data_IF_421071172916
#
_entry.id   IF_421071172916
#
_cell.length_a   1.000
_cell.length_b   1.000
_cell.length_c   1.000
_cell.angle_alpha   90.00
_cell.angle_beta   90.00
_cell.angle_gamma   90.00
#
_symmetry.space_group_name_H-M   'P 1'
#
loop_
_entity.id
_entity.type
_entity.pdbx_description
1 polymer ?
#
# COMPACT_ATOMS: atom_id res chain seq x y z
N UNK A 1 -16.03 36.81 -2.93
CA UNK A 1 -15.13 38.13 -1.97
C UNK A 1 -13.76 37.69 -2.82
N UNK A 2 -13.16 38.37 -2.98
CA UNK A 2 -11.46 38.44 -3.23
C UNK A 2 -10.81 39.07 -2.16
N UNK A 3 -9.92 37.90 -1.25
CA UNK A 3 -8.89 38.60 -0.81
C UNK A 3 -8.31 39.81 -0.39
N UNK A 4 -8.49 40.31 0.51
CA UNK A 4 -7.44 41.90 0.93
C UNK A 4 -6.36 42.12 0.12
N UNK A 5 -5.71 43.28 0.37
CA UNK A 5 -4.02 42.78 -0.26
C UNK A 5 -2.92 42.31 1.13
N UNK A 6 -3.64 42.93 2.09
CA UNK A 6 -3.00 43.16 3.34
C UNK A 6 -2.94 41.14 3.86
N UNK A 7 -3.72 40.78 3.41
CA UNK A 7 -4.62 39.18 4.06
C UNK A 7 -3.74 38.56 2.78
N UNK A 8 -3.30 39.12 1.62
CA UNK A 8 -2.34 38.17 0.59
C UNK A 8 -1.25 38.59 1.37
N UNK A 9 -0.45 39.78 1.32
CA UNK A 9 0.65 40.11 2.02
C UNK A 9 0.99 39.46 3.58
N UNK A 10 0.20 39.34 4.60
CA UNK A 10 0.29 38.41 5.51
C UNK A 10 0.70 36.81 4.93
N UNK A 11 -0.47 36.43 4.62
CA UNK A 11 -0.16 34.89 3.71
C UNK A 11 0.59 34.62 3.50
N UNK A 12 1.94 35.49 3.19
CA UNK A 12 2.97 35.01 2.24
C UNK A 12 3.73 34.86 3.16
N UNK A 13 3.94 35.79 4.39
CA UNK A 13 4.89 35.36 5.20
C UNK A 13 5.06 33.83 5.98
N UNK A 14 3.65 33.51 6.23
CA UNK A 14 3.65 32.00 6.63
C UNK A 14 3.84 31.33 6.22
N UNK A 15 4.60 30.36 6.81
CA UNK A 15 4.82 28.92 6.13
C UNK A 15 3.98 27.94 6.06
N UNK A 16 3.88 27.51 4.89
CA UNK A 16 2.98 26.58 4.14
C UNK A 16 2.83 25.39 4.99
N UNK A 17 1.40 24.74 5.66
CA UNK A 17 0.88 24.22 6.30
C UNK A 17 0.90 23.17 5.60
N UNK A 18 1.90 22.45 4.83
CA UNK A 18 1.96 21.28 3.82
C UNK A 18 2.51 20.17 5.04
N UNK A 19 1.71 18.75 4.80
CA UNK A 19 2.32 17.93 5.22
C UNK A 19 3.20 17.59 4.85
N UNK A 20 5.10 17.49 5.42
CA UNK A 20 5.88 17.23 4.47
C UNK A 20 5.84 15.76 3.61
N UNK A 21 4.97 14.85 4.04
CA UNK A 21 4.29 13.95 3.35
C UNK A 21 3.00 14.13 3.30
N UNK A 22 2.62 14.09 1.99
CA UNK A 22 1.27 13.69 1.36
C UNK A 22 0.79 12.51 1.97
N UNK A 23 -0.12 12.21 2.46
CA UNK A 23 -0.83 11.26 2.63
C UNK A 23 -1.66 11.38 1.99
N UNK A 24 -1.43 11.34 0.45
CA UNK A 24 -1.63 10.54 -0.75
C UNK A 24 -1.85 9.22 0.43
N UNK A 25 -2.75 8.57 -0.18
CA UNK A 25 -2.96 7.05 0.58
C UNK A 25 -1.95 6.53 -0.81
N UNK A 26 -0.54 6.61 -0.24
CA UNK A 26 0.60 5.48 -0.61
C UNK A 26 -0.09 4.06 -0.36
N UNK A 27 -0.31 3.31 -1.36
CA UNK A 27 -0.41 1.75 -1.88
C UNK A 27 0.28 1.25 -0.56
N UNK A 28 -0.66 1.37 0.75
CA UNK A 28 -0.23 1.06 1.42
C UNK A 28 0.38 -1.10 1.41
N UNK A 29 0.10 -1.21 0.79
CA UNK A 29 -0.12 -3.14 0.44
C UNK A 29 0.22 -2.89 -1.35
N UNK A 30 1.33 -2.63 -1.81
CA UNK A 30 1.57 -2.90 -3.16
C UNK A 30 1.65 -3.75 -3.79
N UNK A 31 1.94 -4.93 -3.02
CA UNK A 31 1.72 -6.26 -3.93
C UNK A 31 0.69 -6.92 -3.58
N UNK A 32 -0.61 -6.57 -3.01
CA UNK A 32 -1.81 -6.55 -2.78
C UNK A 32 -2.46 -5.95 -4.05
N UNK A 33 -2.31 -4.59 -4.21
CA UNK A 33 -2.57 -4.15 -5.52
C UNK A 33 -2.28 -4.66 -6.54
N UNK A 34 -0.75 -5.14 -6.91
CA UNK A 34 -0.23 -5.91 -8.26
C UNK A 34 -1.27 -7.10 -7.93
N UNK A 35 -1.58 -7.69 -7.14
CA UNK A 35 -2.21 -9.18 -7.42
C UNK A 35 -3.54 -8.31 -7.77
N UNK A 36 -4.45 -7.62 -7.75
CA UNK A 36 -5.38 -7.53 -7.94
C UNK A 36 -5.41 -6.28 -9.22
N UNK A 37 -4.47 -5.43 -9.80
CA UNK A 37 -4.24 -5.44 -11.39
C UNK A 37 -4.35 -6.13 -12.00
N UNK A 38 -2.89 -7.19 -11.80
CA UNK A 38 -3.39 -8.57 -12.66
C UNK A 38 -4.50 -9.28 -12.88
N UNK A 39 -5.54 -9.62 -12.12
CA UNK A 39 -6.26 -10.00 -12.31
C UNK A 39 -7.51 -9.06 -13.01
N UNK A 40 -8.11 -8.17 -13.49
CA UNK A 40 -8.68 -7.16 -13.59
C UNK A 40 -7.95 -7.01 -14.91
N UNK A 41 -6.52 -7.21 -15.72
CA UNK A 41 -6.34 -7.23 -16.88
C UNK A 41 -6.67 -8.35 -17.85
N UNK A 42 -6.43 -10.05 -16.47
CA UNK A 42 -7.57 -10.60 -17.39
C UNK A 42 -8.87 -10.78 -18.12
N UNK A 43 -9.49 -9.64 -17.06
CA UNK A 43 -10.92 -9.53 -17.20
C UNK A 43 -11.54 -8.25 -18.00
N UNK A 44 -10.76 -7.76 -18.15
CA UNK A 44 -10.83 -5.91 -18.44
C UNK A 44 -9.80 -5.59 -19.53
N UNK A 45 -10.15 -4.76 -20.61
CA UNK A 45 -9.33 -3.92 -21.58
C UNK A 45 -8.36 -2.92 -20.42
N UNK A 46 -7.23 -2.41 -20.61
CA UNK A 46 -6.79 -1.16 -20.31
C UNK A 46 -7.78 -0.33 -19.95
N UNK A 47 -7.75 -0.09 -21.52
CA UNK A 47 -8.85 1.51 -21.44
C UNK A 47 -10.17 1.34 -20.14
N UNK A 48 -10.74 0.53 -19.98
CA UNK A 48 -12.05 -0.08 -19.35
C UNK A 48 -11.80 0.46 -18.20
N UNK A 49 -10.80 -0.19 -17.53
CA UNK A 49 -10.18 0.41 -16.33
C UNK A 49 -10.11 1.90 -16.14
N UNK A 50 -9.79 2.49 -17.10
CA UNK A 50 -9.30 4.50 -16.76
C UNK A 50 -10.33 5.49 -17.52
N UNK A 51 -11.61 4.59 -17.94
CA UNK A 51 -13.05 5.23 -18.43
C UNK A 51 -14.00 5.54 -16.94
N UNK A 52 -13.70 6.65 -15.96
CA UNK A 52 -14.39 6.93 -15.14
C UNK A 52 -15.22 6.07 -14.05
N UNK A 53 -14.53 5.87 -13.13
CA UNK A 53 -15.47 5.87 -12.08
C UNK A 53 -15.61 4.49 -11.27
N UNK A 54 -14.91 3.71 -12.04
CA UNK A 54 -14.53 2.17 -11.59
C UNK A 54 -14.33 1.97 -9.79
N UNK A 55 -15.07 1.56 -9.25
CA UNK A 55 -15.56 0.52 -7.77
C UNK A 55 -15.21 -0.44 -7.59
N UNK A 56 -13.62 -0.99 -7.23
CA UNK A 56 -13.40 -2.19 -7.52
C UNK A 56 -13.40 -2.91 -5.69
N UNK A 57 -14.67 -3.38 -5.17
CA UNK A 57 -14.49 -4.26 -3.76
C UNK A 57 -13.70 -5.62 -3.77
N UNK A 58 -12.81 -5.65 -3.06
CA UNK A 58 -12.04 -6.85 -2.83
C UNK A 58 -12.26 -8.14 -1.42
N UNK A 59 -11.68 -9.00 -1.76
CA UNK A 59 -11.39 -9.73 0.11
C UNK A 59 -10.45 -9.43 0.82
N UNK A 60 -9.66 -8.18 0.17
CA UNK A 60 -9.02 -7.70 1.08
C UNK A 60 -9.10 -7.50 2.29
N UNK A 61 -7.95 -7.75 3.51
CA UNK A 61 -8.69 -7.84 4.80
C UNK A 61 -7.19 -6.60 5.42
N UNK A 62 -7.44 -5.46 5.83
CA UNK A 62 -6.31 -4.65 6.38
C UNK A 62 -5.80 -4.87 7.98
N UNK A 63 -6.44 -5.50 8.88
CA UNK A 63 -6.28 -6.02 9.81
C UNK A 63 -5.27 -7.10 10.20
N UNK A 64 -6.05 -8.54 8.71
CA UNK A 64 -4.97 -9.59 8.32
C UNK A 64 -3.80 -9.18 7.87
N UNK A 65 -3.28 -7.86 6.84
CA UNK A 65 -2.58 -7.59 6.06
C UNK A 65 -1.54 -7.01 7.29
N UNK A 66 -1.77 -6.06 8.08
CA UNK A 66 -0.99 -6.02 9.48
C UNK A 66 -0.54 -6.78 10.37
N UNK A 67 -0.80 -7.79 10.49
CA UNK A 67 -0.84 -8.77 11.31
C UNK A 67 0.50 -9.71 10.47
N UNK A 68 -0.01 -9.94 9.32
CA UNK A 68 0.69 -10.87 8.37
C UNK A 68 1.94 -10.29 8.88
N UNK A 69 2.54 -8.99 8.16
CA UNK A 69 3.23 -7.52 8.36
C UNK A 69 4.22 -7.91 9.72
N UNK A 70 3.14 -7.75 10.72
CA UNK A 70 4.16 -8.08 11.91
C UNK A 70 4.85 -9.21 12.34
N UNK A 71 4.01 -10.13 11.99
CA UNK A 71 4.96 -11.83 11.91
C UNK A 71 5.86 -11.97 11.56
N UNK A 72 5.82 -11.34 9.92
CA UNK A 72 7.27 -11.91 8.85
C UNK A 72 7.99 -10.96 9.98
N UNK A 73 7.88 -9.96 10.36
CA UNK A 73 9.10 -8.58 10.83
C UNK A 73 9.35 -9.40 12.11
N UNK A 74 8.70 -10.15 12.43
CA UNK A 74 9.13 -10.47 13.95
C UNK A 74 10.04 -11.71 14.14
N UNK A 75 9.63 -12.98 13.09
CA UNK A 75 10.36 -13.81 12.26
C UNK A 75 11.64 -13.45 11.82
N UNK A 76 12.04 -12.20 10.96
CA UNK A 76 12.96 -11.90 10.75
C UNK A 76 13.80 -11.08 11.90
N UNK A 77 13.67 -10.22 12.81
CA UNK A 77 14.05 -10.04 14.07
C UNK A 77 14.55 -11.27 14.79
N UNK A 78 14.11 -12.21 14.79
CA UNK A 78 14.51 -13.90 15.16
C UNK A 78 15.74 -14.40 14.39
N UNK A 79 15.89 -14.32 13.24
CA UNK A 79 16.68 -14.43 12.52
C UNK A 79 17.73 -13.78 12.45
N UNK A 80 17.76 -12.70 12.71
CA UNK A 80 18.86 -11.32 12.94
C UNK A 80 20.41 -11.91 13.88
N UNK A 81 20.99 -11.67 13.13
CA UNK A 81 22.33 -11.82 13.72
C UNK A 81 22.65 -13.08 12.85
N UNK A 82 22.22 -13.66 12.25
CA UNK A 82 22.85 -15.30 11.51
C UNK A 82 23.43 -14.58 10.42
N UNK A 83 24.37 -14.70 10.01
CA UNK A 83 25.31 -14.59 8.61
C UNK A 83 23.98 -14.57 7.26
N UNK A 84 24.08 -14.00 6.10
CA UNK A 84 23.13 -13.93 5.26
C UNK A 84 21.57 -13.50 5.18
N UNK A 85 21.10 -13.62 6.44
CA UNK A 85 19.88 -13.47 6.83
C UNK A 85 19.35 -11.23 5.79
N UNK A 86 20.49 -10.92 5.47
CA UNK A 86 20.29 -9.60 4.95
C UNK A 86 19.93 -9.58 3.62
N UNK A 87 20.16 -11.25 3.02
CA UNK A 87 19.82 -10.94 1.67
C UNK A 87 18.34 -11.95 1.70
N UNK A 88 18.29 -12.26 2.83
CA UNK A 88 17.40 -13.35 2.97
C UNK A 88 15.58 -12.73 2.68
N UNK A 89 15.16 -12.99 1.49
CA UNK A 89 13.55 -12.73 1.09
C UNK A 89 12.64 -13.47 1.36
N UNK A 90 11.22 -13.42 1.64
CA UNK A 90 9.96 -13.84 2.69
C UNK A 90 8.85 -13.28 1.31
N UNK A 91 7.95 -14.41 1.07
CA UNK A 91 6.53 -13.84 0.94
C UNK A 91 5.52 -14.81 1.97
N UNK A 92 4.94 -14.07 1.90
CA UNK A 92 3.67 -14.63 2.72
C UNK A 92 1.99 -14.18 1.55
N UNK A 93 0.97 -15.54 1.65
CA UNK A 93 -0.10 -15.42 1.49
C UNK A 93 -1.16 -15.84 1.91
N UNK A 94 -2.09 -15.34 2.52
CA UNK A 94 -3.23 -15.80 3.33
C UNK A 94 -4.62 -15.80 2.86
N UNK A 95 -5.04 -16.67 2.26
CA UNK A 95 -6.44 -16.81 2.18
C UNK A 95 -7.49 -17.52 3.52
N UNK A 96 -9.04 -17.61 2.50
CA UNK A 96 -10.25 -18.09 3.44
C UNK A 96 -9.76 -19.22 2.88
N UNK A 97 -10.21 -20.43 3.92
CA UNK A 97 -10.13 -21.72 3.36
C UNK A 97 -11.31 -22.36 2.83
N UNK A 98 -12.00 -21.53 3.00
CA UNK A 98 -13.44 -21.54 2.20
C UNK A 98 -13.76 -21.50 1.08
N UNK A 99 -13.45 -20.39 0.77
CA UNK A 99 -13.77 -19.41 -0.24
C UNK A 99 -12.70 -19.55 -1.64
N UNK A 100 -11.58 -19.51 -1.07
CA UNK A 100 -10.05 -19.88 -1.44
C UNK A 100 -9.45 -17.93 -1.73
N UNK A 101 -10.58 -16.86 -1.38
CA UNK A 101 -10.08 -15.66 -1.36
C UNK A 101 -8.89 -15.45 -1.05
N UNK A 102 -7.67 -14.55 -1.43
CA UNK A 102 -6.58 -13.87 -0.96
C UNK A 102 -6.99 -12.57 -0.28
N UNK A 103 -6.64 -12.59 1.39
CA UNK A 103 -7.15 -11.67 2.41
C UNK A 103 -6.12 -10.62 2.25
N UNK A 104 -4.75 -11.44 2.55
CA UNK A 104 -3.43 -10.53 2.66
C UNK A 104 -2.66 -11.07 2.01
N UNK A 105 -1.51 -10.45 1.25
CA UNK A 105 -0.45 -10.43 0.54
C UNK A 105 0.67 -9.95 0.99
N UNK A 106 1.82 -10.65 1.03
CA UNK A 106 3.65 -9.78 1.23
C UNK A 106 4.39 -10.28 0.31
N UNK A 107 4.78 -9.40 -0.46
CA UNK A 107 5.59 -10.06 -1.85
C UNK A 107 7.27 -10.09 -1.95
N UNK A 108 7.43 -9.59 -0.40
CA UNK A 108 9.09 -9.12 -0.49
C UNK A 108 9.29 -9.21 1.34
N UNK A 109 10.74 -9.32 1.72
CA UNK A 109 10.94 -8.32 3.01
C UNK A 109 10.80 -7.17 3.56
N UNK A 110 10.53 -6.28 2.66
CA UNK A 110 10.16 -4.88 2.70
C UNK A 110 8.09 -5.04 2.18
N UNK A 111 7.37 -5.15 3.44
CA UNK A 111 5.99 -5.04 2.71
C UNK A 111 5.55 -4.01 2.18
N UNK A 112 6.33 -2.70 2.26
CA UNK A 112 5.65 -1.22 1.54
C UNK A 112 6.87 -0.80 0.40
N UNK A 113 7.92 -2.03 -0.12
CA UNK A 113 8.63 -1.52 -1.39
C UNK A 113 8.02 -2.22 -2.45
N UNK A 114 7.64 -1.26 -3.53
CA UNK A 114 7.34 -1.58 -4.83
C UNK A 114 8.46 -1.36 -5.54
N UNK A 115 9.87 -2.02 -5.23
CA UNK A 115 11.12 -1.84 -6.42
C UNK A 115 11.57 -0.11 -6.30
#
# INVERSE_FOLDING_TARGET
AVATPEVVAAAKKLPLGVTKTGTLADSSFPAFLDLVKRQLREDYRDEDLTEEGLRIFTSFDPILQMKSQAAMDDTFKKLAGRKGVDEVEAGMVVTNPETGEVQALIGGREAGFSG
#
